data_IF_315396543096
#
_entry.id   IF_315396543096
#
_cell.length_a   1.000
_cell.length_b   1.000
_cell.length_c   1.000
_cell.angle_alpha   90.00
_cell.angle_beta   90.00
_cell.angle_gamma   90.00
#
_symmetry.space_group_name_H-M   'P 1'
#
loop_
_entity.id
_entity.type
_entity.pdbx_description
1 polymer ?
#
# COMPACT_ATOMS: atom_id res chain seq x y z
N UNK A 1 23.94 1.97 12.53
CA UNK A 1 23.73 0.51 13.07
C UNK A 1 25.30 -0.41 13.02
N UNK A 2 26.29 0.73 13.40
CA UNK A 2 28.08 0.42 13.61
C UNK A 2 28.83 -0.90 13.63
N UNK A 3 27.72 -1.97 13.98
CA UNK A 3 28.29 -2.92 15.15
C UNK A 3 28.10 -4.36 14.20
N UNK A 4 27.48 -4.56 13.25
CA UNK A 4 27.44 -5.82 12.70
C UNK A 4 28.10 -6.05 12.12
N UNK A 5 28.56 -7.36 12.73
CA UNK A 5 29.88 -8.04 11.52
C UNK A 5 28.88 -8.97 10.61
N UNK A 6 29.16 -8.75 9.56
CA UNK A 6 28.20 -9.85 8.11
C UNK A 6 29.04 -10.75 7.32
N UNK A 7 29.20 -11.73 7.91
CA UNK A 7 29.50 -12.58 6.44
C UNK A 7 29.30 -12.74 5.40
N UNK A 8 30.00 -13.29 4.39
CA UNK A 8 29.36 -13.52 3.20
C UNK A 8 28.36 -14.72 3.13
N UNK A 9 27.56 -14.26 2.49
CA UNK A 9 26.86 -15.25 2.06
C UNK A 9 25.68 -14.82 3.63
N UNK A 10 25.90 -14.03 3.49
CA UNK A 10 24.51 -13.88 4.91
C UNK A 10 23.34 -13.22 3.88
N UNK A 11 21.94 -14.12 4.65
CA UNK A 11 20.51 -13.79 4.02
C UNK A 11 20.30 -12.49 4.45
N UNK A 12 19.56 -11.10 3.87
CA UNK A 12 19.92 -10.08 4.43
C UNK A 12 18.08 -9.53 4.19
N UNK A 13 16.82 -9.80 5.33
CA UNK A 13 15.68 -9.43 4.44
C UNK A 13 15.16 -7.97 4.70
N UNK A 14 14.86 -7.18 3.99
CA UNK A 14 14.10 -5.94 4.36
C UNK A 14 12.72 -5.83 4.49
N UNK A 15 12.75 -5.47 6.03
CA UNK A 15 11.82 -5.53 6.26
C UNK A 15 10.55 -4.13 6.38
N UNK A 16 9.80 -3.93 4.96
CA UNK A 16 9.40 -2.93 4.78
C UNK A 16 8.04 -2.21 5.40
N UNK A 17 7.31 -3.94 5.96
CA UNK A 17 6.16 -3.18 6.83
C UNK A 17 7.04 -2.40 8.03
N UNK A 18 8.05 -2.63 8.80
CA UNK A 18 8.52 -1.59 9.34
C UNK A 18 9.10 -0.60 9.20
N UNK A 19 9.31 -0.08 7.71
CA UNK A 19 9.81 0.67 6.88
C UNK A 19 8.73 1.88 6.92
N UNK A 20 7.68 1.02 6.83
CA UNK A 20 6.19 2.21 6.20
C UNK A 20 5.65 2.30 7.40
N UNK A 21 5.43 1.35 8.33
CA UNK A 21 5.13 1.88 9.90
C UNK A 21 6.07 2.34 10.71
N UNK A 22 7.32 3.19 10.70
CA UNK A 22 7.82 3.70 11.03
C UNK A 22 7.67 4.82 12.07
N UNK A 23 7.03 4.92 13.23
CA UNK A 23 6.50 6.08 13.72
C UNK A 23 7.01 7.37 13.86
N UNK A 24 8.59 7.34 13.75
CA UNK A 24 9.72 8.91 13.04
C UNK A 24 9.71 8.92 12.03
N UNK A 25 8.69 8.30 10.95
CA UNK A 25 8.61 8.46 9.59
C UNK A 25 6.81 8.95 9.11
N UNK A 26 6.40 8.16 9.89
CA UNK A 26 4.45 8.28 9.86
C UNK A 26 3.68 8.73 11.23
N UNK A 27 3.13 9.77 11.08
CA UNK A 27 2.60 10.06 12.56
C UNK A 27 1.25 9.29 12.15
N UNK A 28 0.36 8.40 13.34
CA UNK A 28 -0.75 7.67 13.33
C UNK A 28 -0.38 6.98 12.07
N UNK A 29 0.69 6.16 12.06
CA UNK A 29 1.37 4.82 11.20
C UNK A 29 0.27 3.53 10.58
N UNK A 30 -0.37 3.43 12.04
CA UNK A 30 -1.66 2.37 11.40
C UNK A 30 -2.86 2.99 11.12
N UNK A 31 -3.00 4.44 10.57
CA UNK A 31 -4.14 4.84 10.09
C UNK A 31 -4.09 5.33 8.83
N UNK A 32 -4.71 3.83 7.95
CA UNK A 32 -5.32 4.63 6.83
C UNK A 32 -5.61 6.05 6.35
N UNK A 33 -4.91 7.01 5.93
CA UNK A 33 -4.78 8.32 6.42
C UNK A 33 -4.12 9.39 4.97
N UNK A 34 -5.06 9.30 3.91
CA UNK A 34 -4.60 9.45 2.41
C UNK A 34 -3.79 11.34 2.64
N UNK A 35 -4.15 11.62 4.07
CA UNK A 35 -4.22 13.16 3.53
C UNK A 35 -2.59 13.20 4.21
N UNK A 36 -1.45 12.49 4.75
CA UNK A 36 -0.30 12.74 4.62
C UNK A 36 0.69 12.21 3.58
N UNK A 37 0.05 12.39 2.68
CA UNK A 37 0.47 12.66 1.56
C UNK A 37 0.46 13.76 0.31
N UNK A 38 -0.06 14.88 1.24
CA UNK A 38 -0.95 16.29 1.04
C UNK A 38 0.13 16.75 1.72
N UNK A 39 0.57 17.66 0.92
CA UNK A 39 1.08 19.33 1.74
C UNK A 39 0.04 20.18 1.67
N UNK A 40 0.36 21.28 2.49
CA UNK A 40 -0.74 22.47 2.87
C UNK A 40 -1.42 23.29 2.09
N UNK A 41 -1.12 23.55 0.85
CA UNK A 41 -1.65 23.64 -0.21
C UNK A 41 -2.84 22.60 -1.30
N UNK A 42 -2.40 20.83 -0.53
CA UNK A 42 -3.04 20.14 -1.29
C UNK A 42 -2.33 19.58 -2.37
N UNK A 43 -0.51 19.70 -2.59
CA UNK A 43 -0.17 19.17 -3.60
C UNK A 43 0.47 17.82 -3.21
N UNK A 44 0.77 16.81 -3.84
CA UNK A 44 1.38 15.67 -3.64
C UNK A 44 2.84 15.78 -3.12
N UNK A 45 2.98 15.15 -1.67
CA UNK A 45 4.16 15.46 -1.68
C UNK A 45 5.42 14.36 -1.82
N UNK A 46 6.16 14.11 -2.87
CA UNK A 46 7.07 13.15 -2.65
C UNK A 46 7.46 12.63 -1.54
N UNK A 47 7.53 11.38 -0.96
CA UNK A 47 7.92 10.94 -0.20
C UNK A 47 8.95 9.81 0.17
N UNK A 48 10.13 10.42 -0.23
CA UNK A 48 11.56 8.95 -0.11
C UNK A 48 11.47 7.77 0.81
N UNK A 49 10.64 7.92 1.91
CA UNK A 49 10.46 7.04 2.75
C UNK A 49 9.25 5.86 2.50
N UNK A 50 8.88 6.42 1.45
CA UNK A 50 7.46 5.07 0.96
C UNK A 50 8.46 4.45 -0.16
N UNK A 51 8.79 2.97 -0.42
CA UNK A 51 9.32 1.93 -0.71
C UNK A 51 9.10 0.66 -1.11
N UNK A 52 7.41 0.79 -1.52
CA UNK A 52 6.69 -0.99 -1.85
C UNK A 52 7.27 -1.39 -2.76
N UNK A 53 8.52 -1.06 -3.39
CA UNK A 53 8.77 -1.59 -4.61
C UNK A 53 10.24 -1.77 -4.54
N UNK A 54 10.66 -1.38 -3.09
CA UNK A 54 12.42 -1.88 -2.70
C UNK A 54 13.14 -0.39 -2.82
N UNK A 55 14.46 -0.44 -2.79
CA UNK A 55 14.98 0.27 -3.67
C UNK A 55 16.48 -0.05 -3.75
N UNK A 56 17.31 0.49 -5.01
CA UNK A 56 18.62 -0.04 -5.20
C UNK A 56 18.21 -1.01 -6.21
N UNK A 57 20.08 -1.61 -5.98
CA UNK A 57 20.19 -2.12 -7.51
C UNK A 57 19.32 -3.75 -7.64
N UNK A 58 18.06 -3.61 -6.90
CA UNK A 58 17.03 -5.13 -6.54
C UNK A 58 15.39 -4.22 -6.61
N UNK A 59 15.45 -3.08 -6.72
CA UNK A 59 14.21 -2.39 -7.27
C UNK A 59 13.15 -3.05 -8.05
N UNK A 60 11.75 -3.17 -8.08
CA UNK A 60 11.52 -3.98 -8.76
C UNK A 60 10.92 -3.39 -9.93
N UNK A 61 11.37 -4.09 -11.16
CA UNK A 61 11.94 -3.95 -12.43
C UNK A 61 10.45 -3.19 -12.98
N UNK A 62 9.09 -3.83 -12.26
CA UNK A 62 8.36 -3.63 -12.69
C UNK A 62 7.29 -2.35 -12.15
N UNK A 63 7.65 -1.71 -11.21
CA UNK A 63 7.11 -0.14 -10.47
C UNK A 63 6.46 0.91 -11.57
N UNK A 64 7.26 1.47 -12.33
CA UNK A 64 6.62 1.63 -12.94
C UNK A 64 5.40 1.64 -13.78
N UNK A 65 5.30 -0.05 -14.92
CA UNK A 65 3.87 -0.50 -15.06
C UNK A 65 2.88 -0.89 -13.83
N UNK A 66 3.43 -1.40 -12.83
CA UNK A 66 2.76 -1.28 -11.81
C UNK A 66 1.45 0.22 -10.55
N UNK A 67 2.47 1.08 -10.93
CA UNK A 67 1.99 2.36 -10.54
C UNK A 67 1.10 2.93 -11.82
N UNK A 68 1.34 3.29 -13.07
CA UNK A 68 0.90 3.36 -13.82
C UNK A 68 -0.76 2.31 -14.27
N UNK A 69 -0.90 0.80 -13.96
CA UNK A 69 -1.48 -0.09 -14.02
C UNK A 69 -2.61 0.30 -13.04
N UNK A 70 -2.01 0.33 -11.49
CA UNK A 70 -2.75 0.40 -10.35
C UNK A 70 -3.46 1.67 -10.19
N UNK A 71 -2.80 3.29 -11.18
CA UNK A 71 -3.88 4.48 -10.92
C UNK A 71 -5.03 4.03 -12.46
N UNK A 72 -4.24 3.57 -13.54
CA UNK A 72 -5.71 3.09 -14.23
C UNK A 72 -6.69 2.77 -13.95
N UNK A 73 -6.61 1.28 -13.69
CA UNK A 73 -7.55 0.74 -12.66
C UNK A 73 -8.30 1.12 -11.87
N UNK A 74 -7.40 1.66 -10.87
CA UNK A 74 -8.65 2.51 -9.82
C UNK A 74 -9.40 3.57 -10.36
N UNK A 75 -8.82 4.64 -11.23
CA UNK A 75 -9.42 6.02 -11.51
C UNK A 75 -10.53 5.15 -12.19
N UNK A 76 -10.31 4.13 -13.27
CA UNK A 76 -11.62 3.64 -14.37
C UNK A 76 -13.08 3.14 -13.51
N UNK A 77 -12.48 2.30 -12.52
CA UNK A 77 -13.15 1.46 -11.24
C UNK A 77 -14.10 2.49 -11.06
N UNK A 78 -13.37 3.64 -10.10
CA UNK A 78 -13.88 4.74 -9.61
C UNK A 78 -14.94 5.71 -10.22
N UNK A 79 -14.37 6.11 -11.63
CA UNK A 79 -15.25 6.70 -12.52
C UNK A 79 -16.35 5.86 -12.82
N UNK A 80 -16.80 4.65 -13.08
CA UNK A 80 -17.37 3.64 -13.85
C UNK A 80 -18.63 3.37 -12.48
N UNK A 81 -17.68 3.43 -11.49
CA UNK A 81 -18.94 2.61 -10.44
C UNK A 81 -18.96 3.47 -9.01
N UNK A 82 -20.36 2.98 -8.55
CA UNK A 82 -20.00 3.83 -6.88
C UNK A 82 -19.89 1.95 -5.89
N UNK A 83 -19.24 1.76 -4.94
CA UNK A 83 -18.75 0.62 -4.56
C UNK A 83 -19.40 1.23 -3.03
N UNK A 84 -20.55 0.19 -2.96
CA UNK A 84 -21.19 -0.06 -1.70
C UNK A 84 -20.68 -1.58 -0.89
N UNK A 85 -21.10 -1.03 0.50
CA UNK A 85 -21.04 -2.59 1.54
C UNK A 85 -22.42 -3.66 0.97
N UNK A 86 -22.23 -5.07 1.02
CA UNK A 86 -23.08 -6.06 0.99
C UNK A 86 -23.76 -6.26 2.56
N UNK A 87 -25.49 -5.69 2.27
CA UNK A 87 -26.03 -5.85 3.46
C UNK A 87 -25.87 -6.76 4.73
N UNK A 88 -25.72 -7.09 5.60
CA UNK A 88 -25.41 -8.57 6.05
C UNK A 88 -24.22 -8.66 6.13
N UNK A 89 -23.19 -8.56 5.15
CA UNK A 89 -22.02 -9.10 4.90
C UNK A 89 -21.16 -8.46 6.25
N UNK A 90 -19.96 -9.61 7.28
CA UNK A 90 -19.17 -8.94 7.77
C UNK A 90 -17.94 -8.22 7.23
N UNK A 91 -17.21 -6.97 7.43
CA UNK A 91 -16.06 -6.84 6.82
C UNK A 91 -15.03 -6.92 7.93
N UNK A 92 -14.11 -6.90 8.19
CA UNK A 92 -13.04 -7.23 8.82
C UNK A 92 -11.47 -6.28 7.97
N UNK A 93 -11.01 -5.82 8.66
CA UNK A 93 -10.12 -4.88 8.45
C UNK A 93 -8.28 -5.62 9.52
N UNK A 94 -8.47 -6.62 9.74
CA UNK A 94 -7.78 -6.96 11.23
C UNK A 94 -7.06 -7.98 9.99
N UNK A 95 -5.46 -8.05 10.32
CA UNK A 95 -4.40 -8.88 8.91
C UNK A 95 -5.06 -10.03 10.08
N UNK A 96 -5.43 -11.08 9.18
CA UNK A 96 -4.73 -12.63 9.71
C UNK A 96 -3.38 -13.30 9.73
N UNK A 97 -2.88 -13.94 10.81
CA UNK A 97 -1.76 -14.39 10.42
C UNK A 97 -1.80 -15.46 9.26
N UNK A 98 -0.91 -15.15 8.25
CA UNK A 98 -0.95 -16.01 7.60
C UNK A 98 0.57 -15.87 6.73
N UNK A 99 1.19 -16.98 6.59
CA UNK A 99 2.54 -17.33 6.35
C UNK A 99 3.26 -16.81 4.91
N UNK A 100 1.99 -15.94 3.91
CA UNK A 100 2.25 -15.51 3.03
C UNK A 100 3.23 -14.26 2.56
N UNK A 101 4.05 -14.68 1.67
CA UNK A 101 5.10 -13.93 1.29
C UNK A 101 3.87 -12.27 1.24
N UNK A 102 2.92 -11.97 0.65
CA UNK A 102 2.27 -10.93 0.71
C UNK A 102 1.38 -10.79 1.24
N UNK A 103 0.70 -9.60 1.84
CA UNK A 103 -0.17 -9.65 2.48
C UNK A 103 -1.43 -9.42 1.66
N UNK A 104 -2.40 -10.45 1.61
CA UNK A 104 -3.78 -10.09 1.23
C UNK A 104 -4.90 -9.89 2.21
N UNK A 105 -5.96 -8.98 1.85
CA UNK A 105 -7.13 -9.08 2.52
C UNK A 105 -8.03 -10.37 2.40
N UNK A 106 -8.55 -10.85 3.58
CA UNK A 106 -9.75 -12.03 3.04
C UNK A 106 -10.33 -11.47 2.37
N UNK A 107 -11.60 -13.08 1.27
CA UNK A 107 -12.08 -12.63 0.72
C UNK A 107 -13.66 -11.89 1.23
N UNK A 108 -13.74 -10.78 0.21
CA UNK A 108 -14.89 -9.94 0.47
C UNK A 108 -16.05 -9.77 -0.59
N UNK A 109 -17.11 -9.15 -0.40
CA UNK A 109 -17.55 -8.95 -1.48
C UNK A 109 -18.28 -7.91 -1.21
N UNK A 110 -18.09 -6.98 -2.66
CA UNK A 110 -18.99 -5.61 -3.11
C UNK A 110 -20.03 -5.56 -3.78
N UNK A 111 -20.73 -4.39 -3.87
CA UNK A 111 -21.87 -3.94 -4.02
C UNK A 111 -20.76 -2.90 -5.59
N UNK A 112 -20.98 -3.64 -6.69
CA UNK A 112 -20.43 -2.10 -7.63
C UNK A 112 -21.57 -1.80 -8.53
N UNK A 113 -22.15 -0.56 -8.12
CA UNK A 113 -23.06 0.22 -8.77
C UNK A 113 -22.80 0.96 -10.10
N UNK A 114 -23.18 0.71 -11.25
CA UNK A 114 -22.77 1.66 -12.56
C UNK A 114 -23.10 2.89 -12.37
N UNK A 115 -22.31 4.34 -12.48
CA UNK A 115 -22.71 5.89 -12.30
C UNK A 115 -22.87 6.01 -13.22
N UNK A 116 -24.19 6.28 -13.13
CA UNK A 116 -24.90 7.14 -14.51
C UNK A 116 -24.32 8.52 -14.49
N UNK A 117 -23.59 8.82 -15.67
CA UNK A 117 -23.28 10.14 -16.25
C UNK A 117 -24.78 10.56 -16.38
N UNK A 118 -25.44 11.83 -16.45
CA UNK A 118 -25.78 12.87 -17.27
C UNK A 118 -25.30 13.56 -18.17
#
# INVERSE_FOLDING_TARGET
>A
MPDCLQFQGTIVVSALYAIHHDPKNFKNHEIFNPERFLGEAGNLINNSKIVPFQTGRRQCLGETLAEMSAFLGLVYLLQTFNFEKVPGFHYTLEPKEREEVVHMPEPYKILAIPRIHF
#
